data_IF_359272061675
#
_entry.id   IF_359272061675
#
_cell.length_a   1.000
_cell.length_b   1.000
_cell.length_c   1.000
_cell.angle_alpha   90.00
_cell.angle_beta   90.00
_cell.angle_gamma   90.00
#
_symmetry.space_group_name_H-M   'P 1'
#
loop_
_entity.id
_entity.type
_entity.pdbx_description
1 polymer ?
#
# COMPACT_ATOMS: atom_id res chain seq x y z
N UNK A 1 45.87 -40.68 -14.62
CA UNK A 1 47.26 -40.35 -14.74
C UNK A 1 47.34 -38.73 -15.02
N UNK A 2 48.04 -37.95 -14.04
CA UNK A 2 48.67 -37.00 -14.05
C UNK A 2 48.38 -35.93 -13.53
N UNK A 3 49.30 -35.82 -11.77
CA UNK A 3 49.42 -35.12 -11.24
C UNK A 3 49.98 -33.62 -11.13
N UNK A 4 50.17 -32.53 -10.85
CA UNK A 4 51.17 -31.77 -9.96
C UNK A 4 50.37 -30.64 -9.24
N UNK A 5 50.87 -30.21 -8.21
CA UNK A 5 51.56 -29.82 -6.67
C UNK A 5 52.12 -28.34 -7.28
N UNK A 6 51.28 -27.91 -6.59
CA UNK A 6 52.33 -26.74 -5.37
C UNK A 6 53.11 -26.51 -5.56
N UNK A 7 53.32 -25.14 -4.88
CA UNK A 7 54.27 -24.04 -4.31
C UNK A 7 53.93 -23.24 -4.16
N UNK A 8 54.35 -22.72 -2.45
CA UNK A 8 54.40 -21.76 -1.07
C UNK A 8 55.09 -20.66 -1.32
N UNK A 9 54.74 -19.65 -1.22
CA UNK A 9 55.49 -18.17 -0.62
C UNK A 9 54.85 -17.32 0.24
N UNK A 10 56.16 -17.53 1.58
CA UNK A 10 56.03 -16.49 2.62
C UNK A 10 56.22 -15.53 1.90
N UNK A 11 55.62 -14.23 3.28
CA UNK A 11 56.45 -12.74 2.94
C UNK A 11 55.88 -12.09 4.34
N UNK A 12 56.25 -12.19 5.27
CA UNK A 12 56.03 -11.22 6.81
C UNK A 12 57.16 -9.96 6.64
N UNK A 13 56.75 -8.99 7.11
CA UNK A 13 57.08 -7.32 7.23
C UNK A 13 56.50 -7.00 7.88
N UNK A 14 56.82 -7.29 9.22
CA UNK A 14 56.11 -6.23 10.53
C UNK A 14 57.06 -4.88 9.89
N UNK A 15 56.86 -3.52 10.63
CA UNK A 15 57.43 -2.41 11.01
C UNK A 15 56.41 -1.36 12.15
N UNK A 16 57.14 -2.06 12.97
CA UNK A 16 56.11 -0.84 14.41
C UNK A 16 57.45 0.04 13.89
N UNK A 17 56.34 1.50 14.22
CA UNK A 17 57.32 2.74 14.85
C UNK A 17 56.35 3.14 15.44
N UNK A 18 56.76 3.67 17.11
CA UNK A 18 56.02 4.30 17.59
C UNK A 18 56.66 5.36 17.87
N UNK A 19 55.93 6.88 17.61
CA UNK A 19 56.12 7.93 18.22
C UNK A 19 54.93 8.55 19.63
N UNK A 20 55.84 9.00 20.66
CA UNK A 20 55.64 9.48 21.67
C UNK A 20 55.56 10.86 21.80
N UNK A 21 53.78 11.34 21.82
CA UNK A 21 53.91 12.72 22.13
C UNK A 21 52.51 13.18 23.19
N UNK A 22 52.73 13.23 24.00
CA UNK A 22 52.41 14.27 25.46
C UNK A 22 51.76 15.13 25.34
N UNK A 23 50.26 14.93 25.01
CA UNK A 23 49.27 16.19 25.07
C UNK A 23 47.91 16.15 26.36
N UNK A 24 48.54 16.61 27.24
CA UNK A 24 47.24 16.39 28.62
C UNK A 24 45.52 17.04 28.08
N UNK A 25 44.76 16.38 27.78
CA UNK A 25 43.46 16.69 27.64
C UNK A 25 42.45 15.83 28.34
N UNK A 26 41.51 16.83 29.16
CA UNK A 26 40.73 16.10 29.98
C UNK A 26 39.72 15.00 29.50
N UNK A 27 39.68 13.76 30.06
CA UNK A 27 38.41 13.20 29.91
C UNK A 27 37.07 13.58 30.23
N UNK A 28 36.76 14.07 29.17
CA UNK A 28 35.15 14.29 29.13
C UNK A 28 34.35 12.33 28.96
N UNK A 29 34.17 12.40 30.22
CA UNK A 29 33.29 10.63 30.18
C UNK A 29 31.67 11.31 28.96
N UNK A 30 31.79 10.42 28.27
CA UNK A 30 30.66 11.12 27.39
C UNK A 30 30.07 9.72 28.05
N UNK A 31 29.00 10.31 28.98
CA UNK A 31 27.63 9.61 29.65
C UNK A 31 27.17 9.84 28.40
N UNK A 32 26.44 8.55 27.80
CA UNK A 32 25.65 8.19 26.67
C UNK A 32 24.64 8.46 27.49
N UNK A 33 23.43 9.92 26.88
CA UNK A 33 22.93 10.54 26.48
C UNK A 33 21.95 8.75 26.22
N UNK A 34 21.06 8.16 27.22
CA UNK A 34 19.75 7.56 26.97
C UNK A 34 18.90 8.88 26.47
N UNK A 35 18.95 8.84 24.87
CA UNK A 35 17.85 9.72 24.25
C UNK A 35 15.94 8.63 24.70
N UNK A 36 16.00 9.84 25.92
CA UNK A 36 14.42 9.60 26.13
C UNK A 36 13.51 9.01 24.40
N UNK A 37 13.16 7.83 24.80
CA UNK A 37 12.52 7.83 22.95
C UNK A 37 11.52 9.31 23.26
N UNK A 38 11.92 9.93 21.95
CA UNK A 38 11.18 11.18 22.22
C UNK A 38 9.68 11.24 22.33
N UNK A 39 8.92 12.23 22.73
CA UNK A 39 7.46 11.89 22.62
C UNK A 39 6.74 11.72 21.32
N UNK A 40 6.27 10.59 20.67
CA UNK A 40 5.58 10.36 19.26
C UNK A 40 5.08 11.90 19.11
N UNK A 41 4.97 12.49 18.02
CA UNK A 41 4.53 13.31 17.85
C UNK A 41 3.96 12.55 16.31
N UNK A 42 2.26 12.73 16.12
CA UNK A 42 1.27 11.99 14.98
C UNK A 42 2.11 13.11 13.62
N UNK A 43 2.58 12.36 12.92
CA UNK A 43 2.81 12.77 11.37
C UNK A 43 1.45 13.45 11.21
N UNK A 44 0.84 13.96 11.57
CA UNK A 44 -0.69 14.69 11.52
C UNK A 44 -0.97 15.68 11.35
N UNK A 45 -1.86 16.22 10.24
CA UNK A 45 -2.75 16.98 10.29
C UNK A 45 -2.03 18.16 8.88
N UNK A 46 -2.72 17.57 7.66
CA UNK A 46 -2.71 17.86 6.60
C UNK A 46 -1.41 18.02 5.98
N UNK A 47 -0.34 16.93 6.35
CA UNK A 47 0.79 16.57 5.73
C UNK A 47 1.25 15.71 5.34
N UNK A 48 0.53 14.27 5.13
CA UNK A 48 1.07 13.00 4.79
C UNK A 48 1.84 13.23 3.25
N UNK A 49 3.07 12.70 3.81
CA UNK A 49 3.68 12.83 2.50
C UNK A 49 3.54 11.80 1.36
N UNK A 50 3.30 12.50 -0.11
CA UNK A 50 2.52 12.00 -1.40
C UNK A 50 0.99 12.20 -1.73
N UNK A 51 0.52 12.64 -0.18
CA UNK A 51 -0.68 13.29 -0.45
C UNK A 51 -1.04 14.62 -0.48
N UNK A 52 -2.13 14.82 -1.33
CA UNK A 52 -2.36 16.39 -1.44
C UNK A 52 -3.63 16.60 -0.46
N UNK A 53 -3.47 17.66 -0.05
CA UNK A 53 -4.91 17.99 0.99
C UNK A 53 -6.01 18.42 0.20
N UNK A 54 -7.07 18.19 0.54
CA UNK A 54 -8.65 18.56 -0.43
C UNK A 54 -8.24 19.66 -1.17
N UNK A 55 -8.36 20.95 -0.29
CA UNK A 55 -7.59 22.46 -0.77
C UNK A 55 -6.45 22.70 -1.98
N UNK A 56 -5.59 21.55 -1.83
CA UNK A 56 -4.23 21.29 -3.22
C UNK A 56 -4.84 20.75 -4.20
N UNK A 57 -5.72 20.07 -3.98
CA UNK A 57 -6.39 18.71 -5.36
C UNK A 57 -6.73 19.90 -6.49
N UNK A 58 -6.17 19.89 -7.61
CA UNK A 58 -6.37 20.66 -8.97
C UNK A 58 -7.25 20.05 -9.53
N UNK A 59 -8.31 20.17 -10.30
CA UNK A 59 -9.09 20.09 -11.71
C UNK A 59 -7.76 19.83 -12.98
N UNK A 60 -7.17 18.45 -13.30
CA UNK A 60 -6.83 18.62 -14.56
C UNK A 60 -7.10 18.47 -15.81
N UNK A 61 -6.78 19.12 -17.09
CA UNK A 61 -6.77 18.79 -18.01
C UNK A 61 -5.95 18.14 -19.26
N UNK A 62 -6.28 17.13 -19.61
CA UNK A 62 -5.47 16.19 -20.73
C UNK A 62 -5.17 17.09 -21.84
N UNK A 63 -4.04 17.77 -22.55
CA UNK A 63 -3.30 18.20 -23.78
C UNK A 63 -3.12 17.25 -24.74
N UNK A 64 -4.27 16.65 -25.35
CA UNK A 64 -3.53 15.79 -26.82
C UNK A 64 -2.46 16.31 -27.50
N UNK A 65 -2.54 17.53 -27.45
CA UNK A 65 -0.89 17.61 -28.60
C UNK A 65 -0.12 17.88 -27.67
N UNK A 66 0.48 17.75 -26.22
CA UNK A 66 2.06 17.67 -25.77
C UNK A 66 1.47 16.32 -24.48
N UNK A 67 0.87 15.40 -25.18
CA UNK A 67 0.78 14.34 -24.04
C UNK A 67 0.77 14.49 -22.49
N UNK A 68 0.27 15.70 -21.93
CA UNK A 68 0.42 16.30 -20.83
C UNK A 68 -1.21 16.39 -20.24
N UNK A 69 -1.15 16.24 -18.30
CA UNK A 69 -2.32 16.89 -18.22
C UNK A 69 -1.72 18.01 -17.66
N UNK A 70 -2.43 19.28 -17.25
CA UNK A 70 -1.97 20.71 -16.64
C UNK A 70 -3.15 20.99 -16.09
N UNK A 71 -2.86 21.59 -14.89
CA UNK A 71 -3.95 22.13 -13.78
C UNK A 71 -4.67 23.03 -14.37
N UNK A 72 -5.85 23.01 -14.16
CA UNK A 72 -6.84 24.35 -14.76
C UNK A 72 -8.26 24.80 -13.07
N UNK A 73 -8.31 25.55 -13.89
CA UNK A 73 -9.22 26.58 -12.41
C UNK A 73 -10.76 25.42 -12.31
N UNK A 74 -11.22 25.23 -11.17
CA UNK A 74 -12.68 24.40 -10.94
C UNK A 74 -12.34 24.37 -9.38
N UNK A 75 -13.01 23.26 -8.89
CA UNK A 75 -13.71 22.63 -7.77
C UNK A 75 -13.25 21.53 -7.61
N UNK A 76 -11.71 20.81 -7.82
CA UNK A 76 -11.56 19.11 -7.44
C UNK A 76 -12.56 18.24 -6.61
N UNK A 77 -13.32 18.82 -5.71
CA UNK A 77 -14.19 18.36 -4.66
C UNK A 77 -15.70 18.26 -4.99
N UNK A 78 -15.97 19.07 -6.28
CA UNK A 78 -17.14 18.91 -6.78
C UNK A 78 -17.40 17.76 -7.60
N UNK A 79 -16.17 17.27 -8.05
CA UNK A 79 -16.38 16.30 -9.24
C UNK A 79 -17.69 15.30 -9.22
N UNK A 80 -18.38 15.39 -9.88
CA UNK A 80 -19.51 14.10 -10.18
C UNK A 80 -19.24 13.05 -11.14
N UNK A 81 -19.69 11.78 -10.60
CA UNK A 81 -19.11 10.96 -12.32
C UNK A 81 -20.11 10.73 -13.01
N UNK A 82 -19.90 10.47 -14.33
CA UNK A 82 -19.97 10.57 -15.40
C UNK A 82 -20.04 9.33 -15.75
N UNK A 83 -21.33 8.79 -15.75
CA UNK A 83 -21.46 7.09 -16.38
C UNK A 83 -22.32 7.14 -17.56
N UNK A 84 -22.49 8.21 -18.37
CA UNK A 84 -23.09 7.90 -19.75
C UNK A 84 -22.17 7.85 -21.02
N UNK A 85 -23.25 6.87 -21.52
CA UNK A 85 -22.94 6.43 -22.83
C UNK A 85 -22.09 7.85 -23.74
N UNK A 86 -21.30 7.31 -24.34
CA UNK A 86 -20.61 8.70 -25.24
C UNK A 86 -20.87 8.39 -26.52
N UNK A 87 -21.24 9.18 -27.31
CA UNK A 87 -21.76 9.51 -28.80
C UNK A 87 -20.63 8.64 -29.72
N UNK A 88 -19.10 8.49 -29.43
CA UNK A 88 -18.58 7.80 -30.19
C UNK A 88 -17.90 6.74 -29.31
N UNK A 89 -18.01 5.16 -30.09
CA UNK A 89 -17.07 4.32 -29.17
C UNK A 89 -15.52 4.70 -28.96
N UNK A 90 -14.89 4.65 -27.87
CA UNK A 90 -13.56 5.19 -27.99
C UNK A 90 -12.94 3.12 -27.35
N UNK A 91 -11.75 2.95 -27.31
CA UNK A 91 -11.20 1.87 -27.02
C UNK A 91 -9.92 2.49 -25.56
N UNK A 92 -10.96 1.70 -24.01
CA UNK A 92 -10.08 1.54 -23.12
C UNK A 92 -9.20 0.84 -22.77
N UNK A 93 -8.01 0.64 -22.45
CA UNK A 93 -7.04 -0.17 -21.93
C UNK A 93 -7.22 -0.54 -20.89
N UNK A 94 -7.15 -1.69 -19.99
CA UNK A 94 -6.72 -2.24 -18.61
C UNK A 94 -6.10 -3.20 -18.44
N UNK A 95 -4.80 -2.01 -17.76
CA UNK A 95 -3.67 -2.83 -17.21
C UNK A 95 -3.79 -3.42 -15.77
N UNK A 96 -4.26 -5.08 -15.57
CA UNK A 96 -4.17 -5.25 -14.33
C UNK A 96 -3.25 -5.53 -13.78
N UNK A 97 -3.00 -5.17 -12.33
CA UNK A 97 -1.83 -5.55 -11.43
C UNK A 97 -1.53 -6.78 -11.70
N UNK A 98 -2.23 -7.73 -11.44
CA UNK A 98 -2.59 -9.02 -10.42
C UNK A 98 -4.07 -9.35 -10.66
N UNK A 99 -4.27 -9.95 -11.80
CA UNK A 99 -5.73 -10.78 -12.27
C UNK A 99 -5.90 -11.32 -11.22
N UNK A 100 -5.11 -12.56 -10.57
CA UNK A 100 -5.77 -13.43 -9.75
C UNK A 100 -6.27 -12.96 -8.19
N UNK A 101 -5.69 -11.57 -7.55
CA UNK A 101 -5.68 -11.13 -6.63
C UNK A 101 -7.27 -10.89 -6.33
N UNK A 102 -7.70 -11.17 -5.21
CA UNK A 102 -9.20 -10.56 -4.85
C UNK A 102 -9.38 -9.32 -4.34
N UNK A 103 -8.43 -8.65 -4.25
CA UNK A 103 -9.25 -7.41 -4.60
C UNK A 103 -9.18 -6.65 -6.19
N UNK A 104 -8.21 -7.09 -6.88
CA UNK A 104 -8.45 -6.87 -8.12
C UNK A 104 -9.05 -7.38 -9.19
N UNK A 105 -10.02 -8.66 -8.52
CA UNK A 105 -11.05 -8.93 -9.37
C UNK A 105 -12.16 -8.64 -9.49
N UNK A 106 -12.70 -7.90 -8.34
CA UNK A 106 -13.89 -7.16 -8.70
C UNK A 106 -13.59 -5.81 -9.26
N UNK A 107 -12.37 -4.72 -9.30
CA UNK A 107 -12.08 -4.06 -9.96
C UNK A 107 -12.47 -4.12 -11.73
N UNK A 108 -11.49 -5.39 -11.92
CA UNK A 108 -11.63 -6.03 -13.55
C UNK A 108 -12.85 -6.10 -13.92
N UNK A 109 -13.68 -6.66 -12.89
CA UNK A 109 -15.27 -7.15 -13.61
C UNK A 109 -16.07 -6.02 -13.52
N UNK A 110 -15.88 -4.76 -12.46
CA UNK A 110 -16.56 -3.19 -12.82
C UNK A 110 -16.40 -2.91 -14.03
N UNK A 111 -15.18 -2.49 -14.39
CA UNK A 111 -14.39 -2.01 -15.79
C UNK A 111 -15.35 -2.84 -17.00
N UNK A 112 -14.93 -3.91 -16.56
CA UNK A 112 -15.43 -4.90 -17.78
C UNK A 112 -16.82 -4.45 -18.08
N UNK A 113 -17.62 -5.03 -17.34
CA UNK A 113 -19.26 -4.36 -16.99
C UNK A 113 -19.27 -3.15 -17.58
N UNK A 114 -18.97 -1.98 -16.94
CA UNK A 114 -19.19 -0.60 -17.63
C UNK A 114 -18.79 -0.62 -18.93
N UNK A 115 -17.42 -0.84 -19.14
CA UNK A 115 -17.14 -1.41 -20.99
C UNK A 115 -17.88 -1.68 -21.83
N UNK A 116 -18.70 -2.87 -21.37
CA UNK A 116 -19.84 -3.34 -21.96
C UNK A 116 -20.77 -2.45 -21.86
N UNK A 117 -21.40 -2.52 -21.29
CA UNK A 117 -23.04 -1.21 -20.46
C UNK A 117 -22.85 -0.06 -21.42
N UNK A 118 -21.74 0.72 -21.88
CA UNK A 118 -21.49 2.09 -22.53
C UNK A 118 -21.14 2.07 -23.56
N UNK A 119 -20.99 0.51 -23.96
CA UNK A 119 -20.58 0.25 -25.51
C UNK A 119 -19.31 0.76 -25.99
N UNK A 120 -17.71 0.71 -25.30
CA UNK A 120 -16.53 0.87 -24.87
C UNK A 120 -16.52 -0.55 -25.43
N UNK A 121 -15.22 -0.12 -26.27
CA UNK A 121 -13.79 -1.17 -26.35
C UNK A 121 -13.15 -1.48 -25.30
N UNK A 122 -13.23 -2.69 -25.15
CA UNK A 122 -12.11 -3.24 -23.67
C UNK A 122 -11.09 -4.12 -24.10
N UNK A 123 -9.50 -3.88 -24.32
CA UNK A 123 -8.48 -4.24 -24.36
C UNK A 123 -7.93 -4.59 -23.00
N UNK A 124 -7.00 -5.87 -22.53
CA UNK A 124 -6.68 -6.58 -21.60
C UNK A 124 -5.23 -6.73 -21.47
N UNK A 125 -4.66 -6.59 -20.71
CA UNK A 125 -3.14 -6.94 -20.26
C UNK A 125 -3.08 -7.37 -18.56
N UNK A 126 -2.70 -8.55 -17.89
CA UNK A 126 -2.01 -8.76 -16.52
C UNK A 126 -0.55 -9.08 -16.11
N UNK A 127 -0.06 -8.15 -15.35
CA UNK A 127 1.01 -7.72 -14.98
C UNK A 127 1.34 -8.71 -14.10
N UNK A 128 0.77 -9.63 -13.44
CA UNK A 128 1.14 -10.37 -12.66
C UNK A 128 1.83 -10.73 -11.41
N UNK A 129 1.82 -9.22 -10.77
CA UNK A 129 2.26 -8.65 -9.88
C UNK A 129 3.85 -8.51 -10.26
N UNK A 130 4.37 -8.19 -11.68
CA UNK A 130 5.85 -8.37 -11.95
C UNK A 130 5.75 -7.35 -12.48
N UNK A 131 7.41 -6.53 -11.98
CA UNK A 131 7.63 -5.14 -12.94
C UNK A 131 7.63 -5.27 -14.24
N UNK A 132 8.52 -6.14 -14.81
CA UNK A 132 9.22 -6.45 -16.51
C UNK A 132 7.75 -6.91 -16.85
N UNK A 133 6.91 -7.45 -16.43
CA UNK A 133 5.58 -7.91 -17.17
C UNK A 133 4.70 -6.27 -17.27
N UNK A 134 4.37 -5.88 -16.26
CA UNK A 134 3.83 -4.53 -16.32
C UNK A 134 4.39 -3.59 -17.31
N UNK A 135 5.77 -3.48 -17.82
CA UNK A 135 6.04 -2.77 -18.64
C UNK A 135 5.77 -3.28 -20.03
N UNK A 136 6.13 -5.12 -20.01
CA UNK A 136 5.79 -5.64 -21.12
C UNK A 136 4.13 -5.03 -21.30
N UNK A 137 3.81 -5.24 -20.61
CA UNK A 137 1.70 -4.90 -21.06
C UNK A 137 1.62 -3.64 -21.33
N UNK A 138 2.24 -2.56 -21.09
CA UNK A 138 2.36 -1.16 -21.57
C UNK A 138 2.83 -1.29 -22.79
N UNK A 139 4.03 -1.60 -23.47
CA UNK A 139 4.12 -1.94 -24.61
C UNK A 139 3.00 -2.62 -25.96
N UNK A 140 2.33 -3.53 -25.12
CA UNK A 140 1.48 -4.27 -25.81
C UNK A 140 -0.03 -3.41 -25.90
N UNK A 141 -0.16 -2.71 -24.80
CA UNK A 141 -1.41 -2.25 -25.45
C UNK A 141 -1.53 -0.79 -25.47
N UNK A 142 -0.26 0.03 -25.52
CA UNK A 142 0.50 1.04 -26.59
C UNK A 142 0.38 0.95 -28.13
N UNK A 143 0.85 0.19 -28.02
CA UNK A 143 0.75 -0.73 -29.61
C UNK A 143 -0.36 -0.95 -30.09
N UNK A 144 -1.64 -0.93 -29.64
CA UNK A 144 -2.85 -1.29 -29.82
C UNK A 144 -3.80 0.35 -30.23
N UNK A 145 -2.77 1.53 -29.80
CA UNK A 145 -3.52 2.23 -29.19
C UNK A 145 -4.62 2.63 -29.06
N UNK A 146 -5.17 2.41 -27.55
CA UNK A 146 -5.82 3.18 -26.56
C UNK A 146 -6.02 3.90 -26.97
N UNK A 147 -7.49 4.68 -26.67
CA UNK A 147 -7.76 6.22 -26.67
C UNK A 147 -7.20 6.70 -24.56
N UNK A 148 -7.61 5.47 -23.70
CA UNK A 148 -7.23 6.17 -22.64
C UNK A 148 -6.63 4.62 -21.99
N UNK A 149 -6.21 4.65 -20.90
CA UNK A 149 -5.02 3.26 -19.98
C UNK A 149 -5.75 3.88 -18.92
N UNK A 150 -6.36 2.89 -18.26
CA UNK A 150 -6.39 2.39 -16.55
C UNK A 150 -5.24 1.78 -16.50
N UNK A 151 -4.33 2.06 -15.82
CA UNK A 151 -3.01 1.41 -15.12
C UNK A 151 -3.16 0.99 -13.80
N UNK A 152 -3.20 -0.22 -13.71
CA UNK A 152 -3.16 -0.69 -12.66
C UNK A 152 -1.86 -1.64 -12.25
N UNK A 153 -0.76 -0.72 -12.05
CA UNK A 153 0.27 -1.31 -11.49
C UNK A 153 0.86 -1.21 -10.15
N UNK A 154 0.94 -2.22 -9.16
CA UNK A 154 1.30 -2.09 -7.77
C UNK A 154 2.55 -1.91 -7.48
N UNK A 155 3.32 -2.02 -8.45
CA UNK A 155 5.23 -2.71 -8.16
C UNK A 155 5.31 -0.24 -8.66
N UNK A 156 5.37 0.09 -7.59
CA UNK A 156 6.14 1.62 -7.63
C UNK A 156 7.13 1.79 -8.63
N UNK A 157 8.12 0.94 -8.47
CA UNK A 157 9.24 1.30 -9.23
C UNK A 157 8.84 1.26 -11.13
N UNK A 158 7.92 0.67 -11.48
CA UNK A 158 7.60 0.41 -12.74
C UNK A 158 6.84 1.44 -13.25
N UNK A 159 6.29 2.26 -12.27
CA UNK A 159 5.79 3.78 -12.32
C UNK A 159 6.03 4.76 -13.95
N UNK A 160 7.09 5.21 -13.56
CA UNK A 160 8.07 5.80 -14.19
C UNK A 160 8.16 5.41 -16.06
N UNK A 161 8.66 4.00 -15.85
CA UNK A 161 9.10 3.70 -17.47
C UNK A 161 7.70 2.94 -17.93
N UNK A 162 6.42 2.73 -17.15
CA UNK A 162 5.18 2.46 -18.09
C UNK A 162 4.58 3.73 -18.54
N UNK A 163 4.49 4.60 -17.69
CA UNK A 163 3.88 6.27 -18.24
C UNK A 163 4.96 6.54 -19.30
N UNK A 164 6.23 6.56 -19.39
CA UNK A 164 7.18 6.73 -20.48
C UNK A 164 6.62 6.06 -21.57
N UNK A 165 6.17 4.86 -21.53
CA UNK A 165 5.70 4.21 -22.71
C UNK A 165 4.35 5.24 -23.14
N UNK A 166 3.35 5.01 -22.36
CA UNK A 166 2.04 5.55 -22.45
C UNK A 166 2.38 7.34 -23.02
N UNK A 167 2.60 7.98 -22.44
CA UNK A 167 3.19 9.39 -22.78
C UNK A 167 3.76 9.47 -24.27
N UNK A 168 4.76 8.50 -24.71
CA UNK A 168 5.10 8.67 -26.16
C UNK A 168 4.24 8.60 -27.52
N UNK A 169 3.24 7.56 -26.92
CA UNK A 169 2.46 6.96 -27.08
C UNK A 169 0.67 8.43 -27.51
N UNK A 170 1.01 9.17 -26.73
CA UNK A 170 0.15 10.30 -26.32
C UNK A 170 -1.11 9.55 -26.05
N UNK A 171 -1.25 8.91 -25.05
CA UNK A 171 -2.43 8.02 -24.23
C UNK A 171 -2.70 8.19 -22.85
N UNK A 172 -3.86 9.18 -22.53
CA UNK A 172 -4.38 9.67 -21.36
C UNK A 172 -4.39 8.43 -20.59
N UNK A 173 -3.90 8.17 -19.45
CA UNK A 173 -4.42 7.70 -17.81
C UNK A 173 -4.71 7.75 -17.02
N UNK A 174 -5.20 7.08 -16.08
CA UNK A 174 -5.47 7.19 -14.29
C UNK A 174 -4.68 5.48 -14.19
N UNK A 175 -4.28 6.08 -12.95
CA UNK A 175 -3.29 5.03 -12.07
C UNK A 175 -4.18 4.35 -10.79
N UNK A 176 -4.34 3.71 -10.38
CA UNK A 176 -5.08 2.74 -9.23
C UNK A 176 -3.33 2.50 -8.02
N UNK A 177 -4.43 2.93 -7.00
CA UNK A 177 -3.78 2.76 -5.90
C UNK A 177 -2.38 3.28 -5.79
N UNK A 178 -1.56 2.74 -6.85
CA UNK A 178 -0.13 3.44 -6.56
C UNK A 178 0.09 4.70 -7.73
N UNK A 179 0.22 6.07 -6.97
CA UNK A 179 0.68 7.15 -8.24
C UNK A 179 1.46 7.00 -9.29
N UNK A 180 1.02 7.27 -10.63
CA UNK A 180 1.82 7.20 -12.04
C UNK A 180 2.47 8.74 -12.15
N UNK A 181 3.40 9.12 -12.56
CA UNK A 181 3.76 10.32 -13.41
C UNK A 181 2.49 10.68 -14.45
N UNK A 182 2.18 12.01 -14.33
CA UNK A 182 1.06 12.32 -15.40
C UNK A 182 0.08 11.10 -15.88
N UNK A 183 -0.30 10.54 -14.88
CA UNK A 183 -1.73 10.18 -14.84
C UNK A 183 -2.51 10.54 -13.23
N UNK A 184 -4.08 10.86 -13.56
CA UNK A 184 -4.86 11.00 -12.64
C UNK A 184 -4.78 9.65 -11.59
N UNK A 185 -4.55 10.15 -10.23
CA UNK A 185 -4.71 9.05 -9.08
C UNK A 185 -5.98 8.56 -8.94
N UNK A 186 -6.54 7.34 -8.91
CA UNK A 186 -7.50 7.07 -7.79
C UNK A 186 -7.00 5.69 -7.12
N UNK A 187 -7.70 5.70 -5.97
CA UNK A 187 -7.60 5.13 -5.29
C UNK A 187 -7.61 4.92 -3.76
N UNK A 188 -6.94 4.24 -2.67
CA UNK A 188 -7.25 4.14 -1.32
C UNK A 188 -6.33 5.34 -1.18
N UNK A 189 -6.83 6.39 -0.74
CA UNK A 189 -6.01 7.51 1.35
C UNK A 189 -5.24 6.32 1.97
N UNK A 190 -3.75 6.04 1.61
CA UNK A 190 -3.16 4.87 2.27
C UNK A 190 -3.18 5.39 3.49
N UNK A 191 -2.28 6.84 3.92
CA UNK A 191 -2.06 6.58 4.93
C UNK A 191 -3.56 6.85 5.58
N UNK A 192 -4.86 7.92 5.70
CA UNK A 192 -5.93 7.77 6.26
C UNK A 192 -6.83 6.54 6.52
N UNK A 193 -6.71 5.29 5.33
CA UNK A 193 -6.97 4.06 6.12
C UNK A 193 -6.09 3.16 6.89
N UNK A 194 -4.94 3.69 7.85
CA UNK A 194 -3.67 2.91 8.07
C UNK A 194 -4.28 3.21 9.52
N UNK A 195 -4.53 5.11 9.48
CA UNK A 195 -5.23 5.58 10.95
C UNK A 195 -6.44 5.03 11.37
N UNK A 196 -7.37 4.28 10.33
CA UNK A 196 -8.39 4.23 10.43
C UNK A 196 -8.65 2.69 11.24
N UNK A 197 -7.61 1.82 10.93
CA UNK A 197 -7.06 0.95 11.08
C UNK A 197 -6.25 0.30 12.59
N UNK A 198 -5.65 1.44 12.30
CA UNK A 198 -4.99 1.65 13.54
C UNK A 198 -5.53 2.09 15.22
N UNK A 199 -6.44 3.45 14.55
CA UNK A 199 -7.66 3.48 15.55
C UNK A 199 -8.53 2.31 16.18
N UNK A 200 -9.31 1.70 15.56
CA UNK A 200 -10.13 0.05 15.79
C UNK A 200 -8.71 -0.43 16.79
N UNK A 201 -7.75 -0.86 16.12
CA UNK A 201 -6.73 -2.08 17.11
C UNK A 201 -6.33 -0.87 18.52
N UNK A 202 -5.99 0.29 18.63
CA UNK A 202 -6.29 1.50 19.65
C UNK A 202 -7.04 0.89 20.61
N UNK A 203 -8.81 0.83 20.03
CA UNK A 203 -9.57 1.32 20.78
C UNK A 203 -10.10 -0.17 21.35
N UNK A 204 -9.45 -1.31 20.78
CA UNK A 204 -9.87 -3.12 21.12
C UNK A 204 -8.67 -3.18 21.82
N UNK A 205 -7.31 -2.61 22.27
CA UNK A 205 -6.26 -2.19 23.29
C UNK A 205 -6.64 -1.68 24.01
N UNK A 206 -6.99 -0.37 24.12
CA UNK A 206 -7.64 0.32 25.48
C UNK A 206 -8.62 -0.45 26.34
N UNK A 207 -9.94 -1.19 25.58
CA UNK A 207 -11.11 -1.66 26.35
C UNK A 207 -10.40 -2.72 26.96
N UNK A 208 -9.73 -3.69 26.33
CA UNK A 208 -9.11 -5.28 26.66
C UNK A 208 -8.21 -5.44 27.84
N UNK A 209 -7.10 -4.10 27.24
CA UNK A 209 -5.51 -4.19 28.05
C UNK A 209 -5.54 -2.86 28.41
N UNK A 210 -6.19 -1.67 28.48
CA UNK A 210 -6.10 -0.12 29.69
C UNK A 210 -5.05 0.13 28.61
N UNK A 211 -4.36 -0.49 27.41
CA UNK A 211 -2.76 0.12 26.65
C UNK A 211 -2.16 -0.43 27.41
N UNK A 212 -1.70 -1.58 28.23
CA UNK A 212 -0.70 -1.92 28.65
C UNK A 212 -0.02 -2.84 28.04
N UNK A 213 1.46 -2.22 27.99
CA UNK A 213 2.30 -3.30 27.52
C UNK A 213 2.01 -3.99 25.82
N UNK A 214 1.23 -2.96 24.93
CA UNK A 214 1.25 -2.79 23.65
C UNK A 214 2.23 -2.99 22.83
N UNK A 215 2.46 -3.58 22.23
CA UNK A 215 3.25 -3.93 20.73
C UNK A 215 2.60 -3.61 19.19
N UNK A 216 3.70 -3.29 18.61
CA UNK A 216 2.70 -2.91 17.15
C UNK A 216 3.70 -3.66 16.25
N UNK A 217 2.78 -4.89 15.79
CA UNK A 217 3.57 -5.56 14.70
C UNK A 217 3.11 -5.46 13.27
N UNK A 218 3.89 -5.38 12.17
CA UNK A 218 3.25 -4.52 11.10
C UNK A 218 4.20 -5.74 9.93
N UNK A 219 3.29 -6.26 9.27
CA UNK A 219 3.67 -6.55 7.67
C UNK A 219 3.98 -6.19 6.50
N UNK A 220 4.93 -5.58 6.34
CA UNK A 220 5.66 -4.81 4.58
C UNK A 220 5.99 -5.59 3.57
N UNK A 221 5.72 -4.52 3.09
CA UNK A 221 6.17 -4.61 1.04
C UNK A 221 6.74 -3.95 0.79
N UNK A 222 8.31 -3.80 0.14
CA UNK A 222 8.87 -2.21 0.28
C UNK A 222 8.88 -2.55 -1.45
N UNK A 223 8.19 -3.75 -2.03
CA UNK A 223 7.71 -4.09 -3.67
C UNK A 223 6.90 -2.75 -3.87
N UNK A 224 5.86 -2.45 -3.05
CA UNK A 224 4.36 -1.81 -3.04
C UNK A 224 4.69 -0.29 -3.19
N UNK A 225 5.88 -0.09 -2.29
CA UNK A 225 6.59 1.31 -2.07
C UNK A 225 5.86 2.29 -1.35
N UNK A 226 5.56 3.60 -1.64
CA UNK A 226 5.29 4.53 -0.72
C UNK A 226 3.74 4.12 -0.27
N UNK A 227 3.09 3.78 -1.23
CA UNK A 227 1.79 3.32 -0.87
C UNK A 227 1.39 2.70 -0.09
N UNK A 228 1.77 1.01 0.30
CA UNK A 228 2.04 0.36 1.07
C UNK A 228 2.94 0.49 2.54
N UNK A 229 3.78 1.54 2.57
CA UNK A 229 4.60 2.30 3.92
C UNK A 229 3.41 2.84 4.37
N UNK A 230 2.86 3.76 4.54
CA UNK A 230 1.61 5.09 4.81
C UNK A 230 0.69 4.45 5.00
N UNK A 231 0.18 3.16 4.50
CA UNK A 231 -0.42 2.28 5.69
C UNK A 231 -0.14 1.95 6.46
N UNK A 232 0.98 1.54 6.46
CA UNK A 232 1.42 0.78 7.81
C UNK A 232 2.36 2.26 9.14
N UNK A 233 2.42 3.36 8.45
CA UNK A 233 3.01 4.30 8.50
C UNK A 233 1.07 4.79 9.71
N UNK A 234 0.39 4.94 8.96
CA UNK A 234 -1.17 5.50 9.69
C UNK A 234 -1.69 4.27 10.48
N UNK A 235 -1.40 2.75 10.37
CA UNK A 235 -1.64 2.34 11.61
C UNK A 235 -1.39 2.53 12.85
N UNK A 236 0.24 2.69 12.46
CA UNK A 236 0.87 2.83 14.12
C UNK A 236 0.65 3.92 14.38
N UNK A 237 0.36 5.25 13.78
CA UNK A 237 -0.20 6.71 14.24
C UNK A 237 -1.58 6.29 14.60
N UNK A 238 -2.13 5.60 14.15
CA UNK A 238 -4.27 5.80 14.99
C UNK A 238 -4.21 4.81 16.22
N UNK A 239 -2.78 3.68 16.01
CA UNK A 239 -2.54 2.75 17.66
C UNK A 239 -2.65 4.28 18.85
N UNK A 240 -1.00 4.88 18.47
CA UNK A 240 -0.37 5.73 19.54
C UNK A 240 -1.59 7.02 19.46
N UNK A 241 -2.81 7.40 18.98
CA UNK A 241 -3.45 8.12 18.83
C UNK A 241 -4.35 7.92 19.75
N UNK A 242 -4.65 6.93 19.81
CA UNK A 242 -5.73 5.96 21.32
C UNK A 242 -4.59 5.51 22.39
N UNK A 243 -3.76 4.97 22.18
CA UNK A 243 -2.77 4.59 23.49
C UNK A 243 -1.71 5.47 23.94
N UNK A 244 -1.33 6.69 23.10
CA UNK A 244 -0.47 7.01 23.50
C UNK A 244 0.83 6.85 22.94
N UNK A 245 1.77 7.09 23.18
CA UNK A 245 3.53 7.51 22.48
C UNK A 245 3.75 5.54 22.79
N UNK A 246 4.64 4.58 21.90
CA UNK A 246 4.62 3.53 22.27
C UNK A 246 5.97 4.06 22.39
N UNK A 247 6.90 2.98 22.84
CA UNK A 247 8.16 2.94 23.15
C UNK A 247 8.60 2.42 21.37
N UNK A 248 9.64 2.84 20.76
CA UNK A 248 9.74 2.87 19.13
C UNK A 248 10.58 1.78 19.23
N UNK A 249 10.98 0.52 19.88
CA UNK A 249 11.56 -1.10 20.00
C UNK A 249 10.41 -1.64 19.96
N UNK A 250 8.68 -1.18 20.68
CA UNK A 250 7.89 -1.65 20.63
C UNK A 250 7.02 -1.96 19.15
N UNK A 251 7.32 -0.84 18.25
CA UNK A 251 7.08 -1.04 17.13
C UNK A 251 7.90 -1.42 15.81
N UNK A 252 7.16 -2.91 15.39
CA UNK A 252 8.29 -3.32 14.23
C UNK A 252 7.72 -3.80 13.39
N UNK A 253 8.38 -3.92 12.11
CA UNK A 253 8.03 -4.50 10.66
C UNK A 253 8.53 -5.93 10.43
N UNK A 254 8.24 -6.47 9.28
CA UNK A 254 8.41 -7.46 9.12
C UNK A 254 8.61 -7.63 7.76
N UNK A 255 9.27 -8.15 6.92
CA UNK A 255 8.58 -8.24 5.36
C UNK A 255 8.11 -9.03 4.82
N UNK A 256 6.67 -8.97 4.02
CA UNK A 256 6.09 -10.29 3.59
C UNK A 256 5.73 -9.78 2.16
N UNK A 257 7.01 -10.18 1.23
CA UNK A 257 7.02 -9.80 0.04
C UNK A 257 6.35 -11.01 -0.79
N UNK A 258 5.90 -11.86 -0.38
CA UNK A 258 5.41 -12.84 -1.61
C UNK A 258 4.10 -12.80 -1.79
N UNK A 259 3.14 -11.83 -0.35
CA UNK A 259 1.88 -11.37 -0.82
C UNK A 259 0.81 -12.73 -0.49
N UNK A 260 1.49 -13.34 0.44
CA UNK A 260 0.63 -14.88 0.22
C UNK A 260 0.44 -15.03 2.43
N UNK A 261 -0.72 -16.29 2.39
CA UNK A 261 -1.22 -16.42 3.99
C UNK A 261 -0.44 -17.06 4.78
N UNK A 262 0.62 -18.16 3.73
CA UNK A 262 1.29 -19.17 4.05
C UNK A 262 2.64 -18.54 4.57
N UNK A 263 3.47 -17.36 3.65
CA UNK A 263 4.56 -16.39 4.26
C UNK A 263 4.32 -15.58 5.57
N UNK A 264 2.81 -14.94 5.47
CA UNK A 264 2.42 -14.53 6.93
C UNK A 264 2.59 -15.02 8.07
N UNK A 265 1.53 -16.55 7.65
CA UNK A 265 1.76 -17.29 9.09
C UNK A 265 3.10 -17.99 9.32
N UNK A 266 4.33 -17.89 8.45
CA UNK A 266 5.56 -18.46 9.06
C UNK A 266 6.36 -17.49 9.39
N UNK A 267 6.57 -16.09 8.94
CA UNK A 267 6.80 -15.10 9.49
C UNK A 267 6.47 -14.62 10.85
N UNK A 268 5.37 -14.52 11.06
CA UNK A 268 4.28 -13.91 12.17
C UNK A 268 4.63 -14.97 13.54
N UNK A 269 4.82 -16.12 13.16
CA UNK A 269 5.30 -17.65 13.95
C UNK A 269 6.60 -17.51 14.43
N UNK A 270 7.50 -17.00 13.14
CA UNK A 270 9.26 -17.13 13.94
C UNK A 270 9.32 -15.65 14.90
N UNK A 271 8.61 -14.74 14.77
CA UNK A 271 8.22 -13.19 15.63
C UNK A 271 8.03 -13.66 16.77
N UNK A 272 7.02 -13.88 16.54
CA UNK A 272 6.16 -14.39 18.28
C UNK A 272 7.38 -15.63 19.13
N UNK A 273 7.92 -16.62 18.68
CA UNK A 273 8.94 -16.73 18.50
C UNK A 273 9.89 -16.71 19.62
N UNK A 274 10.58 -15.22 18.63
CA UNK A 274 11.82 -14.82 19.02
C UNK A 274 11.29 -13.60 20.30
N UNK A 275 9.86 -13.10 20.23
CA UNK A 275 9.46 -12.05 20.97
C UNK A 275 8.60 -12.57 21.85
N UNK A 276 9.22 -13.55 23.47
CA UNK A 276 8.41 -14.20 24.69
C UNK A 276 7.72 -12.73 25.71
N UNK A 277 8.66 -11.50 25.25
CA UNK A 277 8.21 -10.79 25.98
C UNK A 277 6.82 -9.93 25.77
N UNK A 278 6.64 -9.47 24.55
CA UNK A 278 5.31 -9.07 23.64
C UNK A 278 4.21 -9.99 23.96
N UNK A 279 3.35 -9.36 24.65
CA UNK A 279 2.24 -9.87 25.55
C UNK A 279 1.32 -9.38 24.42
N UNK A 280 0.58 -8.25 24.75
CA UNK A 280 -0.27 -7.97 24.18
C UNK A 280 -0.14 -6.91 22.44
N UNK A 281 -0.13 -7.98 21.60
CA UNK A 281 0.18 -7.39 19.86
C UNK A 281 -0.39 -7.07 18.79
N UNK A 282 -0.75 -5.67 18.49
CA UNK A 282 -1.90 -5.10 17.92
C UNK A 282 -0.75 -5.66 16.12
N UNK A 283 -1.41 -5.75 15.21
CA UNK A 283 -0.78 -6.08 14.11
C UNK A 283 -1.60 -5.66 13.00
N UNK A 284 -1.34 -4.40 11.93
CA UNK A 284 -1.47 -4.59 10.60
C UNK A 284 -0.52 -4.58 9.59
N UNK A 285 -1.19 -4.98 8.83
CA UNK A 285 -0.57 -4.81 6.93
C UNK A 285 -1.52 -4.76 6.13
N UNK A 286 -0.79 -4.98 4.94
CA UNK A 286 -1.22 -3.76 3.29
C UNK A 286 -2.39 -4.71 3.11
N UNK A 287 -3.04 -5.51 3.12
CA UNK A 287 -4.14 -6.49 2.07
C UNK A 287 -4.37 -7.31 3.58
N UNK A 288 -5.22 -7.82 2.97
CA UNK A 288 -6.67 -9.09 3.50
C UNK A 288 -6.09 -10.42 3.88
N UNK A 289 -5.06 -10.50 2.59
CA UNK A 289 -4.59 -12.03 2.74
C UNK A 289 -3.47 -12.46 3.82
N UNK A 290 -2.57 -11.27 3.27
CA UNK A 290 -1.40 -11.72 4.66
C UNK A 290 -1.87 -10.89 5.78
N UNK A 291 -2.97 -10.60 6.47
CA UNK A 291 -3.48 -10.14 7.65
C UNK A 291 -4.64 -11.68 8.45
N UNK A 292 -4.73 -12.02 7.22
CA UNK A 292 -5.77 -13.44 7.53
C UNK A 292 -4.56 -14.80 8.30
N UNK A 293 -3.15 -14.43 7.11
CA UNK A 293 -2.21 -15.22 7.23
C UNK A 293 -1.51 -15.03 9.65
N UNK A 294 -1.63 -13.85 9.33
CA UNK A 294 -0.64 -13.38 10.56
C UNK A 294 -1.66 -13.84 11.73
N UNK A 295 -3.31 -13.96 11.31
CA UNK A 295 -4.51 -14.25 12.29
C UNK A 295 -4.15 -15.61 12.76
N UNK A 296 -4.05 -16.26 11.55
CA UNK A 296 -4.09 -17.67 12.29
C UNK A 296 -2.88 -18.02 12.93
N UNK A 297 -1.63 -16.89 12.60
CA UNK A 297 -0.21 -17.62 13.58
C UNK A 297 -0.79 -17.36 15.10
N UNK A 298 -1.06 -16.41 15.25
CA UNK A 298 -1.73 -15.79 16.66
C UNK A 298 -2.61 -17.08 17.00
N UNK A 299 -3.60 -18.11 16.54
CA UNK A 299 -4.29 -18.68 16.72
C UNK A 299 -3.49 -19.44 16.86
N UNK A 300 -2.64 -20.16 15.99
CA UNK A 300 -2.14 -21.23 16.52
C UNK A 300 -1.12 -21.33 17.32
N UNK A 301 -0.80 -19.84 18.09
CA UNK A 301 0.75 -20.10 18.85
C UNK A 301 0.03 -19.87 20.26
N UNK A 302 -1.30 -19.29 20.25
CA UNK A 302 -2.07 -18.92 21.09
C UNK A 302 -1.35 -17.67 21.35
N UNK A 303 -1.03 -16.70 21.19
CA UNK A 303 -0.65 -15.40 21.40
C UNK A 303 -1.64 -14.38 21.53
N UNK A 304 -1.66 -13.74 22.62
CA UNK A 304 -2.43 -12.61 22.65
C UNK A 304 -2.38 -11.58 21.63
N UNK A 305 -2.99 -10.91 20.78
CA UNK A 305 -3.26 -10.29 19.69
C UNK A 305 -4.12 -10.17 18.55
N UNK A 306 -4.35 -8.81 17.94
CA UNK A 306 -5.29 -8.83 16.96
C UNK A 306 -4.85 -8.27 15.67
N UNK A 307 -5.26 -8.82 14.77
CA UNK A 307 -4.52 -8.30 13.61
C UNK A 307 -5.83 -7.71 12.67
N UNK A 308 -5.27 -6.50 12.08
CA UNK A 308 -6.43 -5.95 11.07
C UNK A 308 -6.10 -5.79 9.32
N UNK A 309 -7.02 -6.37 9.02
CA UNK A 309 -6.99 -6.42 7.37
C UNK A 309 -7.04 -4.81 7.21
N UNK A 310 -6.68 -4.75 5.29
CA UNK A 310 -6.50 -3.62 4.44
C UNK A 310 -7.32 -3.98 3.28
N UNK A 311 -8.32 -3.51 2.41
CA UNK A 311 -9.16 -3.68 1.67
C UNK A 311 -10.90 -4.65 1.73
N UNK A 312 -10.63 -4.67 2.69
CA UNK A 312 -11.62 -5.90 2.50
C UNK A 312 -12.49 -6.85 1.49
N UNK A 313 -11.07 -7.22 0.90
CA UNK A 313 -11.82 -7.65 -0.47
C UNK A 313 -12.70 -9.26 0.36
N UNK A 314 -12.24 -10.05 -0.82
CA UNK A 314 -12.81 -11.44 -0.72
C UNK A 314 -12.72 -12.02 0.86
N UNK A 315 -11.32 -12.51 0.83
CA UNK A 315 -10.63 -12.91 2.08
C UNK A 315 -11.34 -12.11 3.43
N UNK A 316 -10.57 -10.95 3.83
CA UNK A 316 -11.16 -10.14 4.92
C UNK A 316 -12.56 -9.99 5.22
N UNK A 317 -13.60 -9.95 3.99
CA UNK A 317 -14.98 -10.33 4.32
C UNK A 317 -15.21 -11.88 4.85
N UNK A 318 -14.81 -12.62 3.85
CA UNK A 318 -14.67 -14.19 4.65
C UNK A 318 -14.56 -14.41 6.20
N UNK A 319 -13.56 -13.67 5.96
CA UNK A 319 -12.58 -14.20 7.56
C UNK A 319 -13.20 -13.45 8.39
N UNK A 320 -13.82 -11.80 8.31
CA UNK A 320 -14.50 -11.05 9.18
C UNK A 320 -15.93 -12.18 9.66
N UNK A 321 -16.94 -12.25 8.62
CA UNK A 321 -17.90 -13.16 8.44
C UNK A 321 -17.90 -14.37 9.52
N UNK A 322 -17.10 -15.13 9.01
CA UNK A 322 -16.93 -16.43 10.08
C UNK A 322 -16.80 -16.64 11.21
N UNK A 323 -15.93 -15.82 11.83
CA UNK A 323 -15.83 -15.81 13.34
C UNK A 323 -15.46 -14.22 13.91
N UNK A 324 -16.34 -14.08 15.40
CA UNK A 324 -15.59 -12.90 15.97
C UNK A 324 -13.55 -13.03 16.39
N UNK A 325 -13.74 -11.88 16.47
CA UNK A 325 -12.16 -11.66 16.71
C UNK A 325 -11.39 -12.57 17.83
N UNK A 326 -12.04 -12.85 18.58
CA UNK A 326 -12.14 -13.45 19.86
C UNK A 326 -11.19 -15.18 19.38
N UNK A 327 -12.11 -15.29 18.46
CA UNK A 327 -11.82 -16.85 17.57
C UNK A 327 -10.91 -16.96 16.88
N UNK A 328 -10.94 -16.12 15.55
CA UNK A 328 -9.95 -16.35 14.66
C UNK A 328 -8.91 -15.07 14.67
N UNK A 329 -9.01 -14.41 15.52
CA UNK A 329 -7.83 -12.89 15.92
C UNK A 329 -7.41 -12.00 15.05
N UNK A 330 -8.64 -11.94 14.07
CA UNK A 330 -9.00 -11.10 13.17
C UNK A 330 -10.30 -10.08 13.41
N UNK A 331 -9.85 -8.38 13.89
CA UNK A 331 -10.21 -7.78 14.39
C UNK A 331 -11.08 -7.14 13.44
N UNK A 332 -11.22 -6.89 12.00
CA UNK A 332 -11.68 -6.48 11.10
C UNK A 332 -10.65 -6.25 9.70
N UNK A 333 -11.71 -5.37 8.77
CA UNK A 333 -10.90 -5.17 7.78
C UNK A 333 -11.20 -3.45 7.50
N UNK A 334 -10.54 -2.66 7.07
CA UNK A 334 -10.88 -1.29 6.48
C UNK A 334 -11.40 -1.26 5.08
N UNK A 335 -12.09 -0.73 4.95
CA UNK A 335 -13.19 -1.24 3.74
C UNK A 335 -12.35 -0.21 2.56
N UNK A 336 -12.16 -0.52 1.26
CA UNK A 336 -11.49 0.13 0.23
C UNK A 336 -12.64 0.07 -0.81
N UNK A 337 -13.71 -0.50 -0.79
CA UNK A 337 -14.64 -0.96 -2.07
C UNK A 337 -14.39 -1.21 -3.29
N UNK A 338 -13.27 -2.20 -3.70
CA UNK A 338 -12.81 -2.28 -5.14
C UNK A 338 -14.06 -2.79 -5.72
N UNK A 339 -15.40 -3.10 -5.44
CA UNK A 339 -15.99 -3.34 -6.40
C UNK A 339 -16.73 -1.71 -6.80
N UNK A 340 -16.56 -0.64 -6.03
CA UNK A 340 -16.99 0.69 -6.84
C UNK A 340 -15.76 1.48 -7.59
N UNK A 341 -14.18 0.98 -8.04
CA UNK A 341 -13.39 1.47 -8.32
C UNK A 341 -13.51 1.49 -10.31
N UNK A 342 -14.55 0.46 -10.61
CA UNK A 342 -14.72 0.84 -12.11
C UNK A 342 -15.59 1.83 -12.30
N UNK A 343 -17.22 2.60 -11.87
CA UNK A 343 -17.77 3.60 -11.84
C UNK A 343 -16.71 4.75 -11.52
N UNK A 344 -15.45 5.19 -10.68
CA UNK A 344 -14.87 6.55 -10.51
C UNK A 344 -13.73 5.82 -12.40
N UNK A 345 -13.14 5.22 -12.18
CA UNK A 345 -11.97 5.16 -13.59
C UNK A 345 -12.75 5.13 -14.60
N UNK A 346 -13.72 3.96 -15.15
CA UNK A 346 -14.29 4.29 -16.46
C UNK A 346 -14.94 6.17 -16.52
N UNK A 347 -15.77 6.35 -15.05
CA UNK A 347 -15.89 7.54 -15.09
C UNK A 347 -14.97 9.11 -15.63
N UNK A 348 -13.54 8.64 -14.99
CA UNK A 348 -12.31 9.61 -15.15
C UNK A 348 -12.04 9.12 -16.67
N UNK A 349 -12.40 8.50 -17.25
CA UNK A 349 -11.86 7.92 -18.57
C UNK A 349 -12.77 8.70 -20.18
N UNK A 350 -14.03 8.37 -19.57
CA UNK A 350 -14.88 8.96 -20.68
C UNK A 350 -14.80 10.75 -20.41
N UNK A 351 -14.92 11.59 -19.07
CA UNK A 351 -14.16 13.39 -19.30
C UNK A 351 -13.34 13.62 -19.85
N UNK A 352 -12.18 12.91 -19.41
CA UNK A 352 -10.77 13.20 -20.43
C UNK A 352 -11.54 12.73 -21.77
N UNK A 353 -12.08 11.75 -22.35
CA UNK A 353 -12.04 11.47 -23.63
C UNK A 353 -13.38 12.63 -24.31
N UNK A 354 -13.75 13.08 -23.63
CA UNK A 354 -15.05 14.41 -23.53
C UNK A 354 -14.05 15.60 -23.45
N UNK A 355 -13.04 16.11 -23.02
CA UNK A 355 -12.29 16.92 -23.47
C UNK A 355 -12.54 17.48 -21.57
N UNK A 356 -13.00 17.11 -21.16
CA UNK A 356 -13.32 18.02 -19.77
C UNK A 356 -12.26 17.74 -18.67
N UNK A 357 -12.22 18.67 -17.68
CA UNK A 357 -10.96 18.50 -16.77
C UNK A 357 -11.35 17.77 -15.46
N UNK A 358 -10.85 16.92 -15.06
CA UNK A 358 -11.20 15.94 -13.62
C UNK A 358 -10.24 16.11 -12.83
N UNK A 359 -10.02 15.55 -11.41
CA UNK A 359 -9.41 15.75 -10.22
C UNK A 359 -8.08 15.30 -10.52
N UNK A 360 -7.26 16.39 -10.47
CA UNK A 360 -5.76 15.15 -10.04
C UNK A 360 -5.74 13.80 -9.45
N UNK A 361 -6.47 14.18 -8.26
CA UNK A 361 -6.63 12.76 -7.00
C UNK A 361 -7.84 12.73 -7.10
N UNK A 362 -8.32 11.38 -6.90
CA UNK A 362 -9.63 10.74 -6.42
C UNK A 362 -9.43 9.81 -5.22
N UNK A 363 -9.55 10.00 -3.68
CA UNK A 363 -9.61 9.06 -2.73
C UNK A 363 -10.87 8.25 -2.12
N UNK A 364 -10.42 7.45 -2.19
CA UNK A 364 -11.77 6.51 -1.74
C UNK A 364 -11.73 6.77 -0.25
N UNK A 365 -13.14 7.37 0.44
CA UNK A 365 -13.35 7.13 2.04
C UNK A 365 -13.43 5.41 2.53
N UNK A 366 -12.58 5.86 3.70
CA UNK A 366 -12.12 3.79 4.67
C UNK A 366 -13.41 3.89 5.62
N UNK A 367 -13.84 2.89 5.52
CA UNK A 367 -14.53 2.60 7.06
C UNK A 367 -14.00 1.32 7.70
N UNK A 368 -13.62 1.16 9.13
CA UNK A 368 -13.31 -0.23 9.61
C UNK A 368 -14.30 -0.78 9.59
N UNK A 369 -14.52 -2.14 9.81
CA UNK A 369 -15.46 -3.65 9.42
C UNK A 369 -15.28 -4.51 10.50
N UNK A 370 -16.10 -4.69 11.30
CA UNK A 370 -15.93 -6.27 12.45
C UNK A 370 -16.75 -6.97 11.71
N UNK A 371 -16.68 -7.90 12.70
CA UNK A 371 -17.91 -8.98 12.65
C UNK A 371 -19.28 -8.30 12.68
N UNK A 372 -19.74 -7.46 13.93
CA UNK A 372 -20.75 -6.99 13.72
C UNK A 372 -21.01 -6.14 12.81
N UNK A 373 -20.75 -5.11 12.26
CA UNK A 373 -20.68 -4.61 10.95
C UNK A 373 -20.66 -4.88 9.50
N UNK A 374 -19.53 -6.08 9.40
CA UNK A 374 -19.37 -6.28 8.10
C UNK A 374 -20.63 -6.53 7.17
N UNK A 375 -21.41 -7.27 7.93
CA UNK A 375 -23.04 -7.81 6.56
C UNK A 375 -24.13 -6.30 6.60
N UNK A 376 -23.74 -5.26 6.99
CA UNK A 376 -24.02 -3.63 7.16
C UNK A 376 -23.67 -3.75 5.46
N UNK A 377 -22.67 -3.59 5.24
CA UNK A 377 -22.16 -2.97 3.73
C UNK A 377 -22.30 -4.25 2.59
N UNK A 378 -21.87 -5.20 3.68
CA UNK A 378 -21.30 -6.86 2.50
C UNK A 378 -22.19 -8.04 2.71
N UNK A 379 -23.16 -7.90 1.90
CA UNK A 379 -24.59 -8.82 2.45
C UNK A 379 -24.29 -10.17 2.05
#
# INVERSE_FOLDING_TARGET
MKKYKSIIGIGVVLTLLALTGCGSGSSEENAGSSEEAGAYTPVLKGGIPGALLPEELKLWKYDFATAKYTPTEGDAQSYVLNLVKPDKTFTLAHMDGWATNPFAIPIAKGIAKLSKDLGLKLIYCDAEFKPEKAISCAEILASQKPDFVIAGNWQGGAAAAIMAIFDKAKIPAASIDVSHPNAVFFGASNYASGIVGGKAAGEYAKANWDCKDVWVFMGENLEEGEAADLRLVGFADGVQEVCGALPADRIQRMRLAAGTADQAITVTTDWLTAHPEAKHILSGTIDDERANGMAKAFVATKRDGMVVGQGCDSVGIAVVKMAPASENRFLGCVAYYPEKYGDYLVSVALDVMAGKAVPQEIHMEHTFLDHDTIGTVYK
#
